data_IF_828171121025
#
_entry.id   IF_828171121025
#
_cell.length_a   1.000
_cell.length_b   1.000
_cell.length_c   1.000
_cell.angle_alpha   90.00
_cell.angle_beta   90.00
_cell.angle_gamma   90.00
#
_symmetry.space_group_name_H-M   'P 1'
#
loop_
_entity.id
_entity.type
_entity.pdbx_description
1 polymer ?
#
# COMPACT_ATOMS: atom_id res chain seq x y z
N UNK A 1 13.56 4.19 -11.82
CA UNK A 1 11.69 4.62 -11.84
C UNK A 1 11.50 3.83 -13.37
N UNK A 2 11.59 4.67 -14.53
CA UNK A 2 11.64 4.32 -15.88
C UNK A 2 11.53 2.47 -16.06
N UNK A 3 11.76 1.32 -15.73
CA UNK A 3 11.52 0.25 -15.50
C UNK A 3 9.65 0.28 -14.89
N UNK A 4 10.08 0.78 -13.04
CA UNK A 4 8.64 0.54 -12.52
C UNK A 4 7.67 0.86 -13.31
N UNK A 5 8.04 2.20 -14.28
CA UNK A 5 6.71 2.70 -14.70
C UNK A 5 6.31 1.79 -16.20
N UNK A 6 7.34 1.48 -16.90
CA UNK A 6 7.18 0.42 -17.80
C UNK A 6 6.18 -0.96 -17.14
N UNK A 7 6.83 -1.63 -16.79
CA UNK A 7 6.07 -2.71 -16.00
C UNK A 7 4.48 -2.29 -15.53
N UNK A 8 4.43 -1.11 -15.01
CA UNK A 8 3.21 -1.01 -14.70
C UNK A 8 2.12 -0.48 -15.75
N UNK A 9 2.63 0.48 -16.90
CA UNK A 9 2.00 0.32 -17.97
C UNK A 9 1.44 -0.87 -18.37
N UNK A 10 2.47 -1.43 -18.80
CA UNK A 10 2.54 -2.93 -19.15
C UNK A 10 1.48 -3.79 -18.74
N UNK A 11 0.90 -3.41 -17.67
CA UNK A 11 0.23 -4.58 -16.60
C UNK A 11 0.98 -4.84 -15.79
N UNK A 12 1.43 -5.62 -15.73
CA UNK A 12 2.18 -5.98 -14.63
C UNK A 12 2.33 -5.61 -13.08
N UNK A 13 1.83 -6.46 -12.02
CA UNK A 13 2.00 -6.28 -10.45
C UNK A 13 3.50 -6.05 -10.12
N UNK A 14 4.28 -5.56 -9.31
CA UNK A 14 5.62 -5.59 -9.09
C UNK A 14 5.31 -4.83 -7.21
N UNK A 15 6.59 -5.27 -6.92
CA UNK A 15 6.91 -5.11 -4.99
C UNK A 15 7.54 -3.40 -5.31
N UNK A 16 6.77 -2.96 -4.67
CA UNK A 16 7.43 -1.13 -4.96
C UNK A 16 8.83 -1.31 -3.57
N UNK A 17 9.33 -0.91 -3.83
CA UNK A 17 11.08 -0.44 -2.78
C UNK A 17 10.73 1.06 -2.18
N UNK A 18 9.62 1.82 -2.50
CA UNK A 18 9.65 3.60 -2.31
C UNK A 18 8.41 3.51 -1.92
N UNK A 19 7.52 2.75 -1.32
CA UNK A 19 6.48 2.70 -0.39
C UNK A 19 6.77 1.95 1.13
N UNK A 20 7.10 1.81 2.10
CA UNK A 20 7.60 1.19 2.81
C UNK A 20 6.16 1.48 3.57
N UNK A 21 5.62 2.33 3.77
CA UNK A 21 4.08 2.44 4.72
C UNK A 21 3.19 3.55 3.90
N UNK A 22 1.86 3.19 3.59
CA UNK A 22 0.74 3.46 3.53
C UNK A 22 -0.17 4.68 4.78
N UNK A 23 -1.01 5.36 3.95
CA UNK A 23 -1.40 6.35 5.87
C UNK A 23 -3.17 5.60 4.94
N UNK A 24 -3.54 5.39 5.85
CA UNK A 24 -5.15 5.05 5.70
C UNK A 24 -6.47 6.14 6.64
N UNK A 25 -7.22 6.74 6.04
CA UNK A 25 -8.09 7.55 6.54
C UNK A 25 -9.52 6.50 7.36
N UNK A 26 -9.72 6.60 8.11
CA UNK A 26 -10.83 5.76 8.67
C UNK A 26 -11.79 6.90 8.31
N UNK A 27 -13.02 5.98 8.39
CA UNK A 27 -14.27 6.71 7.72
C UNK A 27 -15.33 6.67 8.88
N UNK A 28 -14.91 6.37 10.16
CA UNK A 28 -15.45 6.18 11.20
C UNK A 28 -16.29 5.07 11.73
N UNK A 29 -16.31 4.20 11.00
CA UNK A 29 -16.89 2.56 10.76
C UNK A 29 -16.27 2.19 11.81
N UNK A 30 -16.77 2.04 13.17
CA UNK A 30 -16.06 0.40 14.10
C UNK A 30 -16.71 -0.77 13.17
N UNK A 31 -15.45 -1.46 12.98
CA UNK A 31 -15.94 -2.67 12.23
C UNK A 31 -14.84 -3.50 13.20
N UNK A 32 -14.98 -5.14 13.18
CA UNK A 32 -13.88 -6.13 13.91
C UNK A 32 -12.74 -5.84 13.07
N UNK A 33 -13.20 -5.51 11.66
CA UNK A 33 -11.47 -5.79 10.84
C UNK A 33 -10.70 -4.30 11.41
N UNK A 34 -11.33 -3.07 11.73
CA UNK A 34 -10.71 -2.04 12.14
C UNK A 34 -10.23 -2.22 13.10
N UNK A 35 -11.09 -2.97 14.44
CA UNK A 35 -10.53 -3.03 15.84
C UNK A 35 -9.59 -4.08 15.95
N UNK A 36 -9.95 -5.26 15.12
CA UNK A 36 -8.52 -6.44 15.05
C UNK A 36 -7.06 -5.52 14.60
N UNK A 37 -7.40 -4.98 13.66
CA UNK A 37 -5.62 -4.13 12.61
C UNK A 37 -5.28 -3.10 13.82
N UNK A 38 -6.45 -2.09 14.42
CA UNK A 38 -6.09 -1.22 15.59
C UNK A 38 -5.26 -1.86 16.49
N UNK A 39 -6.46 -3.09 17.20
CA UNK A 39 -5.61 -4.02 18.36
C UNK A 39 -4.43 -4.20 18.54
N UNK A 40 -3.87 -4.58 17.22
CA UNK A 40 -2.20 -5.41 16.99
C UNK A 40 -2.57 -6.26 16.13
N UNK A 41 -3.53 -6.85 15.39
CA UNK A 41 -3.86 -7.69 14.72
C UNK A 41 -2.72 -7.69 13.28
N UNK A 42 -2.24 -8.61 12.63
CA UNK A 42 -2.20 -8.23 11.23
C UNK A 42 -3.44 -9.02 10.04
N UNK A 43 -3.64 -8.46 9.24
CA UNK A 43 -4.37 -8.20 8.30
C UNK A 43 -3.84 -8.12 6.78
N UNK A 44 -4.48 -8.72 6.31
CA UNK A 44 -4.55 -8.65 4.61
C UNK A 44 -4.96 -7.14 4.00
N UNK A 45 -4.02 -6.54 3.37
CA UNK A 45 -4.65 -5.04 2.63
C UNK A 45 -4.43 -5.12 0.92
N UNK A 46 -5.60 -4.97 0.70
CA UNK A 46 -6.11 -4.29 -0.32
C UNK A 46 -6.45 -3.32 -0.46
N UNK A 47 -6.20 -1.97 -1.67
CA UNK A 47 -7.03 -0.66 -1.59
C UNK A 47 -6.29 0.20 -2.49
N UNK A 48 -7.58 1.07 -3.59
CA UNK A 48 -7.24 2.00 -4.32
C UNK A 48 -6.61 2.76 -3.84
N UNK A 49 -5.56 3.43 -4.43
CA UNK A 49 -4.75 4.61 -4.16
C UNK A 49 -4.69 5.24 -5.21
N UNK A 50 -4.79 6.31 -5.17
CA UNK A 50 -4.67 7.69 -6.25
C UNK A 50 -3.51 7.48 -7.25
N UNK A 51 -3.43 8.18 -8.04
CA UNK A 51 -2.53 8.32 -9.38
C UNK A 51 -1.21 8.18 -8.76
N UNK A 52 -0.27 7.03 -9.29
CA UNK A 52 0.84 7.03 -9.04
C UNK A 52 1.86 8.17 -9.93
N UNK A 53 2.67 8.77 -9.08
CA UNK A 53 3.90 9.32 -9.89
C UNK A 53 4.95 8.49 -9.73
N UNK A 54 5.40 8.71 -11.13
CA UNK A 54 6.81 8.24 -11.58
C UNK A 54 7.50 9.83 -11.94
N UNK A 55 9.42 9.44 -11.62
CA UNK A 55 10.01 10.61 -11.95
C UNK A 55 10.78 10.29 -12.88
N UNK A 56 10.88 10.70 -14.01
CA UNK A 56 11.58 10.33 -15.71
C UNK A 56 12.17 11.65 -15.80
N UNK A 57 13.76 11.83 -15.90
CA UNK A 57 14.58 12.52 -16.25
C UNK A 57 14.31 14.04 -16.23
N UNK A 58 13.94 14.13 -14.65
CA UNK A 58 13.33 14.87 -13.50
C UNK A 58 11.91 15.49 -13.88
N UNK A 59 11.29 14.90 -14.64
CA UNK A 59 9.70 15.13 -14.95
C UNK A 59 9.14 14.23 -13.79
N UNK A 60 7.73 14.75 -13.42
CA UNK A 60 6.91 14.01 -12.85
C UNK A 60 5.62 13.51 -13.80
N UNK A 61 5.70 12.60 -13.92
CA UNK A 61 4.67 11.49 -15.08
C UNK A 61 3.67 11.00 -13.92
N UNK A 62 2.44 11.50 -13.88
CA UNK A 62 1.17 10.43 -13.36
C UNK A 62 1.01 9.23 -14.48
N UNK A 63 0.66 7.54 -13.81
CA UNK A 63 0.50 6.49 -14.79
C UNK A 63 -0.58 6.47 -14.32
N UNK A 64 -1.64 7.12 -13.54
CA UNK A 64 -2.99 6.54 -13.11
C UNK A 64 -3.12 6.09 -12.02
N UNK A 65 -4.60 5.23 -11.86
CA UNK A 65 -4.96 5.20 -10.44
C UNK A 65 -3.87 3.39 -9.89
N UNK A 66 -3.80 3.46 -8.85
CA UNK A 66 -3.19 1.82 -8.60
C UNK A 66 -3.57 1.02 -7.84
N UNK A 67 -3.71 -0.06 -7.27
CA UNK A 67 -3.90 -0.87 -6.62
C UNK A 67 -2.60 -0.93 -5.81
N UNK A 68 -2.94 -1.11 -4.43
CA UNK A 68 -1.85 -1.35 -3.12
C UNK A 68 -2.28 -2.38 -2.16
N UNK A 69 -1.60 -3.07 -2.58
CA UNK A 69 -1.62 -4.84 -1.43
C UNK A 69 -0.20 -5.31 -0.85
N UNK A 70 -0.35 -5.69 0.19
CA UNK A 70 0.49 -6.82 1.03
C UNK A 70 -0.60 -7.97 1.77
N UNK A 71 0.11 -9.21 1.60
CA UNK A 71 -0.77 -10.26 2.81
C UNK A 71 -0.83 -9.96 3.89
N UNK A 72 -0.11 -8.89 4.53
CA UNK A 72 0.78 -9.09 6.29
C UNK A 72 0.47 -7.66 6.46
N UNK A 73 -0.03 -7.02 6.73
CA UNK A 73 0.04 -5.62 7.01
C UNK A 73 -0.37 -5.40 9.04
N UNK A 74 0.85 -4.50 9.24
CA UNK A 74 0.34 -4.11 10.78
C UNK A 74 0.04 -2.29 10.87
N UNK A 75 -0.50 -1.92 12.38
CA UNK A 75 -0.64 -0.75 11.96
C UNK A 75 0.94 -0.01 12.96
N UNK A 76 1.10 0.80 12.86
CA UNK A 76 2.45 1.43 13.00
C UNK A 76 2.02 1.74 14.37
N UNK A 77 2.95 1.64 15.61
CA UNK A 77 2.62 1.42 17.45
C UNK A 77 2.25 2.74 17.99
N UNK A 78 3.17 4.04 17.23
CA UNK A 78 2.70 5.30 17.83
C UNK A 78 1.62 5.70 17.99
N UNK A 79 0.66 5.30 16.84
CA UNK A 79 -0.54 5.93 17.38
C UNK A 79 -1.60 4.99 16.82
N UNK A 80 -1.79 3.51 17.74
CA UNK A 80 -2.34 2.42 18.01
C UNK A 80 -3.63 2.88 19.11
N UNK A 81 -3.11 3.48 19.87
CA UNK A 81 -3.96 3.73 21.32
C UNK A 81 -5.01 4.28 20.93
N UNK A 82 -4.43 5.36 20.35
CA UNK A 82 -4.96 6.81 20.31
C UNK A 82 -6.43 6.69 19.33
N UNK A 83 -6.10 6.19 18.35
CA UNK A 83 -6.50 5.88 16.67
C UNK A 83 -8.33 5.08 17.60
N UNK A 84 -7.80 3.93 18.15
CA UNK A 84 -8.66 2.88 18.58
C UNK A 84 -9.52 3.63 19.71
N UNK A 85 -9.16 4.18 20.61
CA UNK A 85 -9.86 4.98 21.52
C UNK A 85 -10.81 6.16 20.62
N UNK A 86 -9.91 6.78 20.10
CA UNK A 86 -10.91 7.80 18.84
C UNK A 86 -12.21 7.11 18.03
N UNK A 87 -11.84 5.67 18.27
CA UNK A 87 -12.76 4.87 17.36
C UNK A 87 -13.81 4.22 17.98
N UNK A 88 -13.64 4.09 19.29
CA UNK A 88 -14.09 3.51 20.20
C UNK A 88 -15.11 4.62 20.70
N UNK A 89 -14.90 6.05 20.79
CA UNK A 89 -15.90 7.50 21.08
C UNK A 89 -16.57 7.86 19.98
N UNK A 90 -16.47 6.79 18.75
CA UNK A 90 -17.53 7.30 17.56
C UNK A 90 -16.41 8.96 17.35
N UNK A 91 -15.18 9.25 17.53
CA UNK A 91 -14.45 10.02 16.72
C UNK A 91 -13.43 9.72 15.30
N UNK A 92 -13.48 8.38 15.20
CA UNK A 92 -12.72 7.84 14.41
C UNK A 92 -12.66 7.89 12.79
N UNK A 93 -13.66 9.17 12.49
CA UNK A 93 -13.63 9.82 10.73
C UNK A 93 -12.57 10.57 10.79
N UNK A 94 -12.11 10.61 9.94
CA UNK A 94 -10.77 11.23 9.47
C UNK A 94 -9.49 11.16 10.12
N UNK A 95 -9.44 10.18 10.96
CA UNK A 95 -8.04 9.67 11.19
C UNK A 95 -7.17 8.87 10.61
N UNK A 96 -6.09 9.45 10.53
CA UNK A 96 -5.09 8.85 9.48
C UNK A 96 -4.31 8.02 10.39
N UNK A 97 -4.09 6.81 9.85
CA UNK A 97 -3.27 5.37 10.24
C UNK A 97 -2.36 4.93 9.17
N UNK A 98 -1.44 5.12 9.87
CA UNK A 98 -0.21 4.37 9.18
C UNK A 98 -0.28 3.00 9.21
N UNK A 99 0.13 2.23 8.30
CA UNK A 99 0.40 1.16 7.53
C UNK A 99 1.48 0.34 6.94
N UNK A 100 2.01 -0.42 7.68
CA UNK A 100 3.35 -1.36 7.08
C UNK A 100 3.12 -2.55 6.93
N UNK A 101 4.04 -3.20 5.68
CA UNK A 101 4.13 -4.83 5.59
C UNK A 101 5.04 -5.27 6.52
N UNK A 102 4.64 -6.54 7.02
CA UNK A 102 5.33 -7.26 8.35
C UNK A 102 6.33 -7.40 7.62
N UNK A 103 7.42 -7.27 8.61
CA UNK A 103 8.83 -8.38 8.09
C UNK A 103 10.17 -7.54 7.14
N UNK A 104 9.60 -6.22 7.31
CA UNK A 104 9.93 -4.84 6.38
C UNK A 104 9.92 -5.41 5.06
N UNK A 105 8.85 -6.28 4.87
CA UNK A 105 8.22 -6.21 3.19
C UNK A 105 7.99 -4.84 2.70
N UNK A 106 7.46 -5.49 1.68
CA UNK A 106 7.35 -3.76 0.75
C UNK A 106 5.79 -4.12 0.10
N UNK A 107 5.37 -2.98 -0.56
CA UNK A 107 4.20 -3.30 -1.05
C UNK A 107 3.68 -3.12 -2.21
N UNK A 108 3.13 -4.21 -2.90
CA UNK A 108 2.58 -4.63 -4.40
C UNK A 108 1.55 -3.56 -5.27
N UNK A 109 2.16 -3.26 -6.44
CA UNK A 109 1.39 -2.25 -7.17
C UNK A 109 0.96 -2.84 -8.34
N UNK A 110 -0.34 -2.56 -8.55
CA UNK A 110 -0.76 -2.35 -9.91
C UNK A 110 -1.49 -1.53 -10.30
N UNK A 111 -1.75 -1.02 -12.12
CA UNK A 111 -3.02 -0.06 -12.08
C UNK A 111 -4.02 -0.65 -12.42
N UNK A 112 -5.22 0.27 -11.94
CA UNK A 112 -6.41 -0.02 -12.16
C UNK A 112 -6.84 -0.77 -12.65
N UNK A 113 -6.64 -0.20 -14.22
CA UNK A 113 -7.23 -0.46 -15.71
C UNK A 113 -6.66 -1.66 -15.91
N UNK A 114 -5.72 -2.34 -15.09
CA UNK A 114 -4.91 -3.37 -15.72
C UNK A 114 -5.90 -4.86 -15.88
N UNK A 115 -5.86 -5.75 -16.79
CA UNK A 115 -6.80 -6.75 -16.75
C UNK A 115 -6.64 -7.48 -15.61
N UNK A 116 -8.00 -7.91 -14.85
CA UNK A 116 -8.08 -8.47 -13.54
C UNK A 116 -7.58 -10.00 -13.80
N UNK A 117 -7.02 -10.33 -14.26
CA UNK A 117 -6.40 -11.98 -14.49
C UNK A 117 -4.65 -11.92 -14.75
N UNK A 118 -4.10 -11.43 -14.82
CA UNK A 118 -2.47 -11.72 -14.68
C UNK A 118 -2.38 -11.67 -13.09
N UNK A 119 -1.99 -12.87 -12.81
CA UNK A 119 -1.59 -13.34 -11.20
C UNK A 119 -0.87 -12.06 -10.57
N UNK A 120 -1.48 -11.68 -9.49
CA UNK A 120 -0.77 -10.83 -8.15
C UNK A 120 0.69 -11.21 -7.74
N UNK A 121 1.52 -11.80 -8.48
CA UNK A 121 2.33 -12.30 -8.82
C UNK A 121 3.32 -11.19 -9.30
N UNK A 122 4.05 -10.38 -8.11
CA UNK A 122 5.39 -9.25 -8.61
C UNK A 122 6.36 -10.14 -9.41
N UNK A 123 6.36 -9.10 -10.39
CA UNK A 123 7.26 -9.49 -11.55
C UNK A 123 8.65 -8.26 -10.52
N UNK A 124 10.14 -8.79 -10.60
CA UNK A 124 10.90 -8.57 -10.69
C UNK A 124 11.27 -7.36 -11.29
N UNK A 125 12.28 -6.24 -10.89
CA UNK A 125 12.85 -5.09 -11.25
C UNK A 125 13.83 -5.47 -12.64
N UNK A 126 14.47 -6.67 -11.87
CA UNK A 126 15.45 -6.97 -12.64
C UNK A 126 16.69 -6.08 -13.01
N UNK A 127 16.75 -4.84 -11.87
CA UNK A 127 18.22 -4.06 -12.44
C UNK A 127 19.58 -4.44 -11.50
N UNK A 128 20.53 -4.16 -12.85
CA UNK A 128 21.55 -4.61 -12.68
C UNK A 128 21.86 -3.93 -10.79
N UNK A 129 22.88 -4.87 -9.94
CA UNK A 129 22.86 -4.45 -8.90
C UNK A 129 21.68 -3.77 -7.94
N UNK A 130 20.39 -3.77 -8.51
CA UNK A 130 19.69 -3.47 -7.31
C UNK A 130 19.19 -4.91 -6.81
N UNK A 131 18.93 -4.97 -5.20
CA UNK A 131 18.35 -6.23 -4.83
C UNK A 131 17.19 -5.86 -4.74
N UNK A 132 16.43 -7.27 -4.96
CA UNK A 132 14.63 -6.93 -5.12
C UNK A 132 14.31 -6.76 -3.37
N UNK A 133 12.95 -5.92 -3.57
CA UNK A 133 12.44 -5.86 -2.09
C UNK A 133 10.97 -7.28 -1.57
N UNK A 134 11.52 -7.86 -0.97
CA UNK A 134 10.56 -8.99 -0.39
C UNK A 134 9.30 -8.61 -0.02
#
# INVERSE_FOLDING_TARGET
MVRVARLLADGHCLVCPFLPEVRLTLNGRDTPTARALLGGEVQPLRLPCGAFPVQIAGRRLELGPVFVSHPEVAVAADSRGQTLAALTAGRGDGVEVGVRPVGGGRFRLVLQRSPSGSGMTPVPLGLPGFREPH
#
